data_IF_689028972006
#
_entry.id   IF_689028972006
#
_cell.length_a   1.000
_cell.length_b   1.000
_cell.length_c   1.000
_cell.angle_alpha   90.00
_cell.angle_beta   90.00
_cell.angle_gamma   90.00
#
_symmetry.space_group_name_H-M   'P 1'
#
loop_
_entity.id
_entity.type
_entity.pdbx_description
1 polymer ?
#
# COMPACT_ATOMS: atom_id res chain seq x y z
N UNK A 1 -24.52 11.43 -11.98
CA UNK A 1 -22.73 10.91 -12.21
C UNK A 1 -23.64 9.21 -11.64
N UNK A 2 -23.55 7.81 -12.19
CA UNK A 2 -23.67 6.98 -11.38
C UNK A 2 -22.30 6.78 -10.80
N UNK A 3 -22.31 5.66 -9.63
CA UNK A 3 -21.41 5.54 -8.84
C UNK A 3 -20.23 4.41 -9.24
N UNK A 4 -20.90 3.73 -10.02
CA UNK A 4 -19.83 2.86 -10.82
C UNK A 4 -18.80 3.32 -11.81
N UNK A 5 -19.11 4.93 -12.51
CA UNK A 5 -18.18 5.73 -12.97
C UNK A 5 -17.25 6.69 -12.01
N UNK A 6 -17.54 6.34 -10.91
CA UNK A 6 -16.70 7.18 -9.88
C UNK A 6 -15.56 6.14 -9.68
N UNK A 7 -16.00 5.14 -9.16
CA UNK A 7 -15.20 3.96 -9.05
C UNK A 7 -14.22 3.37 -9.84
N UNK A 8 -14.39 3.40 -11.12
CA UNK A 8 -13.62 3.08 -11.98
C UNK A 8 -12.55 3.71 -12.07
N UNK A 9 -13.22 5.01 -12.14
CA UNK A 9 -11.99 6.53 -12.43
C UNK A 9 -11.40 6.33 -10.97
N UNK A 10 -11.48 5.67 -9.76
CA UNK A 10 -10.76 5.92 -8.91
C UNK A 10 -9.74 4.41 -8.96
N UNK A 11 -9.89 3.59 -9.28
CA UNK A 11 -8.86 2.30 -9.76
C UNK A 11 -7.62 2.61 -10.49
N UNK A 12 -8.50 3.30 -11.62
CA UNK A 12 -7.40 3.83 -12.59
C UNK A 12 -6.60 4.68 -11.72
N UNK A 13 -7.15 5.54 -11.07
CA UNK A 13 -5.83 6.39 -10.53
C UNK A 13 -5.14 5.58 -9.54
N UNK A 14 -5.70 4.90 -9.07
CA UNK A 14 -4.48 3.85 -8.08
C UNK A 14 -3.70 2.90 -8.89
N UNK A 15 -4.19 2.31 -10.21
CA UNK A 15 -3.23 2.04 -10.89
C UNK A 15 -1.89 2.62 -11.38
N UNK A 16 -2.87 4.09 -11.57
CA UNK A 16 -1.30 5.13 -12.00
C UNK A 16 -0.43 5.21 -10.78
N UNK A 17 -0.90 5.47 -9.78
CA UNK A 17 -0.14 6.35 -8.64
C UNK A 17 0.72 5.14 -8.49
N UNK A 18 0.37 3.74 -8.48
CA UNK A 18 1.51 2.66 -8.45
C UNK A 18 2.59 2.22 -9.70
N UNK A 19 1.47 2.42 -10.15
CA UNK A 19 2.46 2.71 -12.43
C UNK A 19 4.05 3.88 -12.18
N UNK A 20 3.48 4.84 -11.49
CA UNK A 20 4.55 6.01 -12.01
C UNK A 20 5.16 6.29 -10.04
N UNK A 21 5.05 5.18 -9.30
CA UNK A 21 5.78 5.01 -8.22
C UNK A 21 7.08 3.83 -8.89
N UNK A 22 6.49 2.84 -9.21
CA UNK A 22 7.38 1.69 -9.86
C UNK A 22 8.33 2.18 -10.80
N UNK A 23 7.79 2.92 -12.23
CA UNK A 23 8.67 3.60 -12.71
C UNK A 23 9.74 4.72 -12.20
N UNK A 24 9.19 5.34 -11.34
CA UNK A 24 10.51 6.58 -10.38
C UNK A 24 11.52 6.02 -10.11
N UNK A 25 11.36 4.38 -9.34
CA UNK A 25 11.96 4.00 -8.44
C UNK A 25 13.13 2.72 -9.24
N UNK A 26 12.92 2.93 -10.54
CA UNK A 26 12.98 1.59 -10.84
C UNK A 26 13.00 0.19 -10.71
N UNK A 27 11.33 -0.29 -10.15
CA UNK A 27 11.10 -1.52 -9.97
C UNK A 27 10.87 -2.31 -10.79
N UNK A 28 11.09 -3.55 -10.64
CA UNK A 28 11.04 -4.29 -11.85
C UNK A 28 9.83 -5.64 -11.47
N UNK A 29 9.07 -5.39 -12.22
CA UNK A 29 7.84 -5.97 -12.87
C UNK A 29 8.07 -7.93 -12.79
N UNK A 30 7.51 -8.41 -12.43
CA UNK A 30 7.76 -9.58 -12.33
C UNK A 30 6.63 -10.31 -14.20
N UNK A 31 6.28 -11.44 -14.48
CA UNK A 31 5.65 -11.84 -15.22
C UNK A 31 4.46 -11.94 -14.60
N UNK A 32 3.97 -12.40 -13.61
CA UNK A 32 2.58 -11.84 -13.16
C UNK A 32 2.32 -10.69 -12.52
N UNK A 33 2.42 -9.81 -13.24
CA UNK A 33 2.60 -8.26 -12.80
C UNK A 33 2.42 -7.87 -11.44
N UNK A 34 3.73 -8.30 -10.72
CA UNK A 34 4.13 -8.23 -9.44
C UNK A 34 4.94 -7.77 -9.12
N UNK A 35 5.38 -7.14 -7.80
CA UNK A 35 6.49 -6.13 -7.44
C UNK A 35 7.02 -6.44 -6.59
N UNK A 36 7.73 -6.88 -5.87
CA UNK A 36 8.36 -7.12 -4.73
C UNK A 36 10.12 -6.50 -4.30
N UNK A 37 9.95 -5.64 -3.09
CA UNK A 37 11.48 -4.81 -2.96
C UNK A 37 11.05 -4.84 -1.68
N UNK A 38 12.32 -4.41 -0.84
CA UNK A 38 12.37 -3.74 0.39
C UNK A 38 12.23 -2.34 0.19
N UNK A 39 11.71 -2.09 1.72
CA UNK A 39 11.22 -0.70 1.63
C UNK A 39 11.00 -0.07 3.29
N UNK A 40 11.36 0.89 3.75
CA UNK A 40 10.65 1.98 4.33
C UNK A 40 9.33 2.27 4.62
N UNK A 41 8.44 1.53 5.47
CA UNK A 41 7.38 0.63 5.81
C UNK A 41 6.79 2.43 7.30
N UNK A 42 5.95 3.70 6.21
CA UNK A 42 5.68 4.28 7.64
C UNK A 42 3.62 3.91 7.75
N UNK A 43 3.82 3.45 8.94
CA UNK A 43 2.08 2.88 8.98
C UNK A 43 1.69 3.77 10.17
N UNK A 44 0.24 4.36 10.43
CA UNK A 44 -0.37 5.18 10.71
C UNK A 44 -1.74 4.82 11.04
N UNK A 45 -2.18 4.66 12.46
CA UNK A 45 -3.45 4.30 13.01
C UNK A 45 -3.75 5.19 14.22
N UNK A 46 -4.38 4.50 15.06
CA UNK A 46 -4.26 4.66 16.25
C UNK A 46 -3.28 4.87 17.43
N UNK A 47 -2.00 4.20 16.34
CA UNK A 47 -0.65 4.01 16.79
C UNK A 47 0.49 4.32 15.62
N UNK A 48 1.74 4.67 15.81
CA UNK A 48 2.85 5.15 14.61
C UNK A 48 3.38 3.62 14.60
N UNK A 49 3.69 3.06 13.41
CA UNK A 49 4.89 2.09 13.52
C UNK A 49 5.66 2.89 12.21
N UNK A 50 6.97 2.67 12.43
CA UNK A 50 8.02 2.23 11.14
C UNK A 50 9.10 1.45 11.26
N UNK A 51 9.28 0.62 10.25
CA UNK A 51 9.85 -0.59 10.11
C UNK A 51 10.45 -0.80 8.38
N UNK A 52 11.47 -1.17 8.29
CA UNK A 52 12.40 -1.46 7.16
C UNK A 52 11.65 -2.95 6.57
N UNK A 53 10.88 -3.41 6.01
CA UNK A 53 10.31 -4.64 5.37
C UNK A 53 10.11 -4.42 4.11
N UNK A 54 9.92 -6.13 3.66
CA UNK A 54 9.40 -6.40 2.10
C UNK A 54 8.23 -5.93 1.94
N UNK A 55 8.29 -5.50 0.94
CA UNK A 55 6.31 -4.53 0.19
C UNK A 55 6.33 -5.82 -0.94
N UNK A 56 5.08 -6.15 -0.89
CA UNK A 56 4.32 -6.87 -2.30
C UNK A 56 3.23 -6.04 -2.46
N UNK A 57 3.79 -5.52 -3.87
CA UNK A 57 2.60 -4.59 -4.93
C UNK A 57 2.20 -5.49 -5.93
N UNK A 58 0.38 -5.81 -6.20
CA UNK A 58 -0.19 -6.52 -7.35
C UNK A 58 -0.53 -5.30 -8.29
N UNK A 59 -0.47 -5.83 -9.44
CA UNK A 59 -0.89 -4.83 -10.55
C UNK A 59 -2.06 -5.26 -11.13
N UNK A 60 -2.79 -6.67 -10.58
CA UNK A 60 -3.87 -7.21 -10.71
C UNK A 60 -5.41 -6.55 -9.96
N UNK A 61 -6.43 -6.43 -10.75
CA UNK A 61 -7.47 -6.00 -10.07
C UNK A 61 -8.19 -7.21 -9.07
N UNK A 62 -7.78 -8.03 -9.68
CA UNK A 62 -8.63 -9.69 -8.45
C UNK A 62 -7.19 -10.03 -7.45
N UNK A 63 -6.28 -8.98 -7.79
CA UNK A 63 -5.37 -10.09 -6.47
C UNK A 63 -4.86 -8.40 -5.36
N UNK A 64 -4.09 -9.27 -4.34
CA UNK A 64 -4.16 -8.17 -2.77
C UNK A 64 -2.54 -7.66 -3.08
N UNK A 65 -2.51 -6.60 -2.80
CA UNK A 65 -1.16 -5.90 -2.66
C UNK A 65 -1.12 -6.13 -0.74
N UNK A 66 0.42 -6.48 -0.39
CA UNK A 66 0.49 -6.98 1.27
C UNK A 66 1.59 -6.31 1.61
N UNK A 67 1.78 -5.89 3.22
CA UNK A 67 2.56 -5.32 3.39
C UNK A 67 2.61 -5.53 4.73
N UNK A 68 3.39 -6.25 5.24
CA UNK A 68 4.18 -7.26 6.31
C UNK A 68 4.87 -5.73 7.59
N UNK A 69 4.20 -6.11 8.71
CA UNK A 69 5.31 -4.52 9.75
C UNK A 69 4.99 -5.47 10.97
N UNK A 70 5.89 -5.50 11.86
CA UNK A 70 5.44 -5.20 13.38
C UNK A 70 5.19 -4.21 14.20
N UNK A 71 3.92 -4.15 14.26
CA UNK A 71 3.63 -2.80 15.23
C UNK A 71 4.43 -3.30 16.52
N UNK A 72 5.52 -3.04 17.37
CA UNK A 72 6.34 -2.54 18.82
C UNK A 72 5.22 -2.68 19.43
N UNK A 73 4.25 -3.24 20.39
CA UNK A 73 3.66 -2.70 21.33
C UNK A 73 4.66 -3.20 22.66
N UNK A 74 4.68 -2.46 23.73
CA UNK A 74 5.69 -2.52 24.89
C UNK A 74 5.71 -3.66 25.55
N UNK A 75 4.84 -4.85 25.31
CA UNK A 75 5.23 -6.05 25.70
C UNK A 75 5.37 -7.41 24.96
N UNK A 76 4.70 -7.35 23.51
CA UNK A 76 5.15 -8.17 22.67
C UNK A 76 4.95 -7.51 21.21
N UNK A 77 5.51 -8.03 20.39
CA UNK A 77 5.58 -7.27 18.49
C UNK A 77 4.10 -8.52 18.24
N UNK A 78 3.28 -6.95 17.80
CA UNK A 78 2.16 -7.30 17.24
C UNK A 78 2.43 -7.50 15.47
N UNK A 79 2.06 -8.96 14.64
CA UNK A 79 2.23 -8.89 13.77
C UNK A 79 1.22 -8.12 12.83
N UNK A 80 1.21 -7.05 12.66
CA UNK A 80 0.12 -6.48 11.46
C UNK A 80 0.52 -6.78 10.31
N UNK A 81 -0.31 -7.64 9.52
CA UNK A 81 -0.69 -7.69 8.19
C UNK A 81 -1.28 -7.15 7.54
N UNK A 82 -1.41 -5.67 6.69
CA UNK A 82 -2.33 -4.98 6.17
C UNK A 82 -2.40 -6.01 4.35
N UNK A 83 -3.42 -5.61 4.16
CA UNK A 83 -3.51 -6.01 2.71
C UNK A 83 -4.64 -5.19 2.46
N UNK A 84 -4.05 -4.36 0.57
CA UNK A 84 -4.56 -3.46 0.17
C UNK A 84 -5.05 -3.80 -0.91
N UNK A 85 -6.13 -3.64 -1.23
CA UNK A 85 -6.70 -3.60 -2.74
C UNK A 85 -6.91 -2.73 -3.62
N UNK A 86 -6.67 -2.64 -4.84
CA UNK A 86 -7.11 -1.36 -5.70
C UNK A 86 -8.02 -0.72 -5.50
N UNK A 87 -9.41 -1.41 -5.36
CA UNK A 87 -10.37 -1.37 -5.80
C UNK A 87 -11.30 -0.96 -4.01
N UNK A 88 -10.34 -0.90 -2.96
CA UNK A 88 -11.16 -0.71 -1.53
C UNK A 88 -10.15 0.46 -0.94
N UNK A 89 -8.99 0.69 -1.32
CA UNK A 89 -7.71 1.44 -0.87
C UNK A 89 -7.62 2.94 -2.25
N UNK A 90 -7.49 4.03 -1.16
CA UNK A 90 -6.88 4.91 -2.22
C UNK A 90 -5.68 5.01 -2.21
N UNK A 91 -4.64 5.17 -3.49
CA UNK A 91 -3.54 5.36 -3.45
C UNK A 91 -2.71 6.45 -4.19
N UNK A 92 -1.72 7.17 -3.50
CA UNK A 92 -1.45 8.66 -4.01
C UNK A 92 0.21 8.33 -4.03
N UNK A 93 0.77 8.86 -5.39
CA UNK A 93 2.31 9.17 -5.52
C UNK A 93 2.66 10.36 -5.55
N UNK A 94 3.36 10.83 -4.42
CA UNK A 94 3.64 12.09 -4.02
C UNK A 94 4.90 11.89 -2.80
N UNK A 95 5.75 13.15 -3.35
CA UNK A 95 6.93 13.72 -2.61
C UNK A 95 8.04 12.16 -2.31
N UNK A 96 7.98 11.41 -3.57
CA UNK A 96 8.65 10.28 -3.21
C UNK A 96 8.00 9.48 -2.82
N UNK A 97 6.96 9.12 -2.02
CA UNK A 97 6.40 7.69 -1.12
C UNK A 97 5.13 7.87 -2.26
N UNK A 98 4.80 6.23 -1.91
CA UNK A 98 3.50 5.97 -1.61
C UNK A 98 2.74 5.84 -0.90
N UNK A 99 1.34 6.48 -1.05
CA UNK A 99 0.75 6.66 0.18
C UNK A 99 -0.58 5.50 -0.11
N UNK A 100 -1.05 5.42 0.92
CA UNK A 100 -2.08 4.11 0.90
C UNK A 100 -3.20 4.45 2.49
N UNK A 101 -4.49 4.54 1.80
CA UNK A 101 -5.30 5.02 2.65
C UNK A 101 -6.62 4.28 2.64
N UNK A 102 -6.77 4.05 3.90
CA UNK A 102 -7.73 2.58 3.92
C UNK A 102 -8.50 2.96 4.81
N UNK A 103 -9.74 1.51 5.47
CA UNK A 103 -10.24 1.72 7.04
C UNK A 103 -10.04 0.22 7.00
N UNK A 104 -10.03 -0.30 7.82
CA UNK A 104 -10.10 -1.80 8.10
C UNK A 104 -10.93 -1.54 10.05
N UNK A 105 -11.78 -3.05 10.12
CA UNK A 105 -12.41 -3.04 11.46
C UNK A 105 -11.67 -3.04 12.35
N UNK A 106 -10.23 -3.96 12.37
CA UNK A 106 -9.66 -3.79 13.68
C UNK A 106 -8.92 -2.55 13.76
N UNK A 107 -8.33 -1.37 12.82
CA UNK A 107 -7.17 -0.23 13.51
C UNK A 107 -7.94 1.03 12.96
N UNK A 108 -9.33 1.15 12.44
CA UNK A 108 -10.13 2.02 11.87
C UNK A 108 -9.35 2.41 10.77
N UNK A 109 -9.36 3.95 10.41
CA UNK A 109 -8.79 4.44 9.41
C UNK A 109 -7.38 4.17 10.04
N UNK A 110 -6.73 4.43 8.32
CA UNK A 110 -5.22 3.99 8.78
C UNK A 110 -4.69 4.84 7.13
N UNK A 111 -3.02 4.98 7.40
CA UNK A 111 -2.41 5.37 6.37
C UNK A 111 -0.94 4.91 6.45
N UNK A 112 -0.60 4.54 5.02
CA UNK A 112 0.40 3.79 5.07
C UNK A 112 1.03 4.46 3.98
N UNK A 113 2.83 4.86 4.01
CA UNK A 113 3.73 5.58 3.42
C UNK A 113 4.81 4.56 3.01
N UNK A 114 5.26 4.43 1.96
CA UNK A 114 6.02 3.58 1.27
C UNK A 114 7.45 3.72 0.61
N UNK A 115 8.33 3.99 1.12
CA UNK A 115 9.80 4.45 0.87
C UNK A 115 10.53 3.26 0.25
N UNK A 116 10.72 3.06 -1.22
CA UNK A 116 11.90 2.10 -1.80
C UNK A 116 13.22 2.43 -0.84
N UNK A 117 13.94 1.64 -0.79
CA UNK A 117 15.34 1.29 -0.26
C UNK A 117 16.53 0.64 -1.69
#
# INVERSE_FOLDING_TARGET
MNESEQDIAEIARNFEAMGNFIEHFGINRDRGERCRFDADVIFQSTRLAHEHTRVYLSFRDDDVSSVRFAEKGELNPVFVHTEFRVTSSHMQFENNELQITGASPKVGAYKVRIIPS
#
